data_IF_476388713707
#
_entry.id   IF_476388713707
#
_cell.length_a   1.000
_cell.length_b   1.000
_cell.length_c   1.000
_cell.angle_alpha   90.00
_cell.angle_beta   90.00
_cell.angle_gamma   90.00
#
_symmetry.space_group_name_H-M   'P 1'
#
loop_
_entity.id
_entity.type
_entity.pdbx_description
1 polymer ?
#
# COMPACT_ATOMS: atom_id res chain seq x y z
N UNK A 1 93.25 -29.80 19.08
CA UNK A 1 93.74 -29.25 17.56
C UNK A 1 92.68 -30.30 17.11
N UNK A 2 92.09 -29.38 16.37
CA UNK A 2 90.37 -29.41 15.05
C UNK A 2 89.48 -30.38 15.78
N UNK A 3 88.54 -29.70 16.41
CA UNK A 3 86.84 -29.39 15.27
C UNK A 3 86.16 -30.23 14.66
N UNK A 4 85.49 -30.70 15.13
CA UNK A 4 83.88 -29.85 14.51
C UNK A 4 82.70 -30.31 15.83
N UNK A 5 82.22 -28.81 15.81
CA UNK A 5 81.22 -28.51 16.71
C UNK A 5 79.81 -28.55 16.20
N UNK A 6 78.15 -28.23 16.18
CA UNK A 6 77.75 -28.33 17.08
C UNK A 6 76.32 -28.32 16.54
N UNK A 7 75.17 -28.72 18.21
CA UNK A 7 73.90 -28.19 17.50
C UNK A 7 73.37 -27.28 17.41
N UNK A 8 71.73 -27.14 17.06
CA UNK A 8 70.28 -26.27 17.05
C UNK A 8 70.37 -24.74 17.40
N UNK A 9 69.78 -23.82 16.55
CA UNK A 9 68.24 -23.81 17.51
C UNK A 9 67.18 -23.20 16.24
N UNK A 10 65.90 -23.54 16.73
CA UNK A 10 64.90 -22.82 16.41
C UNK A 10 64.20 -22.74 15.26
N UNK A 11 62.63 -22.37 15.37
CA UNK A 11 61.60 -22.11 15.02
C UNK A 11 61.51 -20.96 13.54
N UNK A 12 60.72 -21.31 12.71
CA UNK A 12 60.20 -20.36 11.85
C UNK A 12 58.73 -21.02 10.85
N UNK A 13 57.73 -20.40 11.28
CA UNK A 13 56.77 -20.37 10.51
C UNK A 13 56.53 -20.10 9.18
N UNK A 14 55.96 -20.89 8.18
CA UNK A 14 54.94 -20.38 7.23
C UNK A 14 54.51 -21.43 5.91
N UNK A 15 53.32 -21.78 5.77
CA UNK A 15 52.25 -21.78 4.52
C UNK A 15 53.22 -22.75 3.65
N UNK A 16 51.81 -23.62 3.00
CA UNK A 16 52.14 -23.93 1.32
C UNK A 16 52.14 -24.90 1.20
N UNK A 17 50.23 -24.98 0.75
CA UNK A 17 49.13 -25.80 0.04
C UNK A 17 49.32 -27.32 -0.95
N UNK A 18 48.88 -28.24 -1.22
CA UNK A 18 47.94 -29.19 -2.10
C UNK A 18 48.49 -30.45 -1.88
N UNK A 19 47.72 -31.36 -2.26
CA UNK A 19 46.18 -31.23 -2.70
C UNK A 19 45.76 -33.14 -2.59
N UNK A 20 44.95 -32.63 -1.44
CA UNK A 20 43.89 -34.06 -1.62
C UNK A 20 42.88 -33.46 -2.19
N UNK A 21 42.20 -33.83 -3.27
CA UNK A 21 41.42 -33.83 -4.16
C UNK A 21 39.88 -34.72 -3.64
N UNK A 22 39.25 -33.69 -2.72
CA UNK A 22 37.83 -34.39 -2.72
C UNK A 22 36.81 -33.96 -3.57
N UNK A 23 35.84 -34.96 -3.82
CA UNK A 23 34.92 -34.61 -5.15
C UNK A 23 34.04 -33.30 -4.79
N UNK A 24 34.36 -32.20 -5.67
CA UNK A 24 33.03 -30.98 -5.90
C UNK A 24 32.03 -31.22 -6.13
N UNK A 25 31.24 -31.88 -4.79
CA UNK A 25 29.58 -32.30 -5.55
C UNK A 25 28.76 -32.19 -4.39
N UNK A 26 29.17 -30.73 -4.20
CA UNK A 26 28.07 -29.84 -2.90
C UNK A 26 26.48 -29.76 -3.87
N UNK A 27 25.99 -30.18 -4.13
CA UNK A 27 24.62 -29.84 -4.51
C UNK A 27 24.08 -28.64 -4.30
N UNK A 28 23.96 -27.85 -5.25
CA UNK A 28 23.45 -26.31 -5.03
C UNK A 28 21.86 -27.03 -5.45
N UNK A 29 21.01 -27.91 -4.90
CA UNK A 29 19.66 -28.40 -5.47
C UNK A 29 19.26 -27.39 -4.54
N UNK A 30 18.49 -26.06 -4.62
CA UNK A 30 17.32 -25.72 -4.06
C UNK A 30 17.02 -23.47 -4.10
N UNK A 31 17.72 -23.44 -4.69
CA UNK A 31 18.03 -21.70 -5.13
C UNK A 31 17.31 -22.02 -6.33
N UNK A 32 15.76 -21.25 -6.27
CA UNK A 32 14.77 -20.82 -7.45
C UNK A 32 15.48 -19.33 -7.88
N UNK A 33 15.84 -19.62 -9.20
CA UNK A 33 16.09 -18.24 -9.84
C UNK A 33 15.50 -17.17 -9.60
N UNK A 34 15.85 -15.73 -9.33
CA UNK A 34 14.80 -14.78 -9.27
C UNK A 34 13.86 -14.77 -10.67
N UNK A 35 14.42 -14.87 -11.72
CA UNK A 35 14.09 -14.97 -12.88
C UNK A 35 12.74 -15.91 -13.09
N UNK A 36 12.71 -17.23 -12.71
CA UNK A 36 11.63 -18.06 -12.11
C UNK A 36 11.08 -17.94 -11.31
N UNK A 37 10.86 -17.30 -10.15
CA UNK A 37 10.17 -16.40 -9.14
C UNK A 37 9.48 -15.53 -9.52
N UNK A 38 9.96 -14.87 -10.43
CA UNK A 38 8.85 -13.43 -11.29
C UNK A 38 8.11 -14.30 -12.18
N UNK A 39 8.52 -15.46 -13.00
CA UNK A 39 7.55 -15.99 -13.97
C UNK A 39 6.36 -16.81 -13.27
N UNK A 40 6.91 -17.11 -12.14
CA UNK A 40 5.61 -17.56 -11.51
C UNK A 40 5.02 -16.95 -10.98
N UNK A 41 5.36 -16.38 -10.30
CA UNK A 41 4.37 -15.15 -9.59
C UNK A 41 3.41 -14.15 -10.57
N UNK A 42 4.13 -14.04 -12.00
CA UNK A 42 2.88 -13.57 -12.66
C UNK A 42 2.07 -14.43 -13.77
N UNK A 43 2.47 -15.42 -13.25
CA UNK A 43 1.25 -16.51 -13.72
C UNK A 43 0.29 -16.85 -12.77
N UNK A 44 0.42 -16.28 -11.64
CA UNK A 44 -0.49 -16.36 -10.28
C UNK A 44 -1.81 -15.99 -10.02
N UNK A 45 -2.56 -16.17 -10.55
CA UNK A 45 -4.04 -15.45 -10.65
C UNK A 45 -4.69 -14.54 -9.93
N UNK A 46 -4.47 -15.34 -8.31
CA UNK A 46 -4.55 -14.51 -7.02
C UNK A 46 -4.03 -12.97 -6.90
N UNK A 47 -1.98 -13.32 -7.36
CA UNK A 47 -1.37 -12.26 -7.03
C UNK A 47 -1.95 -11.29 -7.98
N UNK A 48 -2.05 -11.78 -9.25
CA UNK A 48 -2.55 -10.63 -10.28
C UNK A 48 -3.55 -9.48 -10.02
N UNK A 49 -4.50 -10.48 -10.00
CA UNK A 49 -5.91 -10.04 -9.06
C UNK A 49 -5.51 -8.60 -8.28
N UNK A 50 -4.94 -8.94 -7.31
CA UNK A 50 -5.21 -8.27 -5.82
C UNK A 50 -3.72 -7.62 -6.30
N UNK A 51 -2.61 -7.50 -6.89
CA UNK A 51 -1.80 -6.11 -7.31
C UNK A 51 -2.88 -5.46 -8.25
N UNK A 52 -3.66 -5.78 -8.73
CA UNK A 52 -4.27 -4.74 -9.97
C UNK A 52 -5.34 -3.76 -9.07
N UNK A 53 -5.83 -4.78 -7.95
CA UNK A 53 -6.75 -3.67 -7.40
C UNK A 53 -5.86 -3.30 -6.31
N UNK A 54 -4.69 -3.36 -6.02
CA UNK A 54 -4.14 -2.95 -4.67
C UNK A 54 -3.38 -1.87 -5.13
N UNK A 55 -3.34 -1.59 -6.45
CA UNK A 55 -2.67 -0.24 -7.63
C UNK A 55 -3.36 0.57 -7.72
N UNK A 56 -5.00 0.31 -7.99
CA UNK A 56 -5.80 1.20 -7.93
C UNK A 56 -6.52 1.82 -6.41
N UNK A 57 -6.20 0.44 -5.26
CA UNK A 57 -6.08 1.11 -3.72
C UNK A 57 -4.82 2.12 -3.41
N UNK A 58 -4.08 2.41 -3.81
CA UNK A 58 -2.54 3.03 -3.63
C UNK A 58 -2.38 4.19 -4.24
N UNK A 59 -3.41 4.16 -5.41
CA UNK A 59 -3.80 4.96 -6.28
C UNK A 59 -4.75 6.21 -5.54
N UNK A 60 -5.89 5.74 -5.00
CA UNK A 60 -6.86 5.84 -4.18
C UNK A 60 -6.45 6.72 -3.04
N UNK A 61 -5.62 6.28 -1.93
CA UNK A 61 -5.25 6.27 -0.99
C UNK A 61 -4.35 7.40 -0.89
N UNK A 62 -3.68 7.30 -1.99
CA UNK A 62 -2.77 8.92 -2.41
C UNK A 62 -3.00 9.81 -3.11
N UNK A 63 -4.05 9.80 -3.96
CA UNK A 63 -5.04 11.01 -4.32
C UNK A 63 -6.16 11.68 -2.85
N UNK A 64 -6.21 10.96 -2.29
CA UNK A 64 -7.33 11.56 -1.09
C UNK A 64 -6.48 12.17 -0.42
N UNK A 65 -5.09 11.58 0.12
CA UNK A 65 -4.20 12.53 0.79
C UNK A 65 -3.67 13.53 0.58
N UNK A 66 -3.57 13.59 -1.11
CA UNK A 66 -2.46 14.46 -1.46
C UNK A 66 -3.81 15.89 -1.84
N UNK A 67 -4.68 15.66 -2.36
CA UNK A 67 -6.25 16.61 -2.66
C UNK A 67 -6.70 16.84 -1.01
N UNK A 68 -6.73 16.26 -0.02
CA UNK A 68 -7.59 16.46 0.85
C UNK A 68 -7.60 17.86 1.08
N UNK A 69 -6.45 18.27 1.95
CA UNK A 69 -6.10 19.71 2.09
C UNK A 69 -6.86 21.15 0.58
N UNK A 70 -6.92 20.78 -0.33
CA UNK A 70 -7.93 21.61 -1.36
C UNK A 70 -9.37 21.39 -1.37
N UNK A 71 -9.72 19.49 -0.93
CA UNK A 71 -10.89 19.82 -0.85
C UNK A 71 -11.11 20.44 0.40
N UNK A 72 -10.77 20.59 1.68
CA UNK A 72 -11.39 20.94 3.02
C UNK A 72 -11.44 22.70 2.81
N UNK A 73 -10.15 23.20 2.13
CA UNK A 73 -10.34 24.77 1.46
C UNK A 73 -11.44 25.09 0.70
N UNK A 74 -11.35 24.76 -0.53
CA UNK A 74 -12.39 24.92 -1.84
C UNK A 74 -14.01 24.65 -1.62
N UNK A 75 -14.57 23.45 -0.32
CA UNK A 75 -15.52 22.92 -0.66
C UNK A 75 -16.11 23.19 1.21
N UNK A 76 -15.14 23.35 1.99
CA UNK A 76 -15.85 24.22 3.15
C UNK A 76 -15.63 25.06 3.95
N UNK A 77 -14.58 25.96 3.28
CA UNK A 77 -13.82 27.07 3.96
C UNK A 77 -15.37 28.14 4.36
N UNK A 78 -16.75 27.87 3.52
CA UNK A 78 -17.34 29.43 3.63
C UNK A 78 -18.22 28.85 4.90
N UNK A 79 -17.89 27.73 5.44
CA UNK A 79 -18.67 27.15 6.55
C UNK A 79 -18.30 26.62 7.58
N UNK A 80 -16.57 26.52 7.47
CA UNK A 80 -15.92 25.78 8.67
C UNK A 80 -14.66 27.16 9.06
N UNK A 81 -14.70 27.84 10.33
CA UNK A 81 -13.72 28.68 10.81
C UNK A 81 -12.13 27.63 10.82
N UNK A 82 -11.32 28.44 10.11
CA UNK A 82 -9.98 27.91 9.85
C UNK A 82 -9.09 27.19 11.00
N UNK A 83 -9.60 27.11 12.31
CA UNK A 83 -8.99 26.66 13.72
C UNK A 83 -9.83 24.88 13.49
N UNK A 84 -11.28 24.99 13.17
CA UNK A 84 -12.00 23.74 12.71
C UNK A 84 -11.48 22.55 11.48
N UNK A 85 -11.32 23.62 10.47
CA UNK A 85 -10.41 23.05 9.48
C UNK A 85 -8.82 22.33 10.48
N UNK A 86 -8.29 23.13 10.58
CA UNK A 86 -6.97 22.03 10.80
C UNK A 86 -7.51 21.56 11.86
N UNK A 87 -7.73 21.18 13.01
CA UNK A 87 -8.21 20.20 13.80
C UNK A 87 -8.85 18.84 13.09
N UNK A 88 -9.69 19.01 11.87
CA UNK A 88 -10.44 18.06 11.27
C UNK A 88 -9.50 17.51 10.33
N UNK A 89 -8.24 18.52 9.58
CA UNK A 89 -7.04 17.63 9.10
C UNK A 89 -6.45 17.34 9.99
N UNK A 90 -6.08 17.69 11.08
CA UNK A 90 -5.05 16.55 12.08
C UNK A 90 -6.04 15.33 13.09
N UNK A 91 -7.20 15.01 12.82
CA UNK A 91 -7.81 14.01 13.22
C UNK A 91 -8.30 12.95 11.58
N UNK A 92 -8.63 13.79 10.96
CA UNK A 92 -8.37 12.92 9.73
C UNK A 92 -6.74 12.03 9.12
N UNK A 93 -5.68 12.78 9.38
CA UNK A 93 -4.45 11.74 10.06
C UNK A 93 -4.28 10.35 10.76
N UNK A 94 -5.33 10.97 12.20
CA UNK A 94 -4.79 9.74 13.16
C UNK A 94 -6.01 8.75 12.98
N UNK A 95 -7.54 9.35 12.60
CA UNK A 95 -8.39 8.60 12.55
C UNK A 95 -8.33 7.33 12.04
N UNK A 96 -7.25 7.33 10.80
CA UNK A 96 -7.57 5.76 9.75
C UNK A 96 -6.66 5.03 10.77
N UNK A 97 -6.13 5.56 11.40
CA UNK A 97 -5.01 4.10 12.46
C UNK A 97 -6.06 3.62 13.67
N UNK A 98 -6.77 4.58 14.22
CA UNK A 98 -7.87 4.32 15.33
C UNK A 98 -8.72 2.91 14.53
N UNK A 99 -8.81 3.17 13.32
CA UNK A 99 -10.38 2.65 12.79
C UNK A 99 -9.92 1.52 12.25
N UNK A 100 -8.24 0.90 11.82
CA UNK A 100 -7.81 -0.02 11.95
C UNK A 100 -8.04 -0.98 13.45
N UNK A 101 -7.73 -0.76 14.20
CA UNK A 101 -7.98 -1.41 15.42
C UNK A 101 -9.29 -2.26 15.68
N UNK A 102 -10.27 -1.41 14.86
CA UNK A 102 -12.04 -2.04 14.84
C UNK A 102 -11.90 -3.13 13.66
N UNK A 103 -11.22 -2.56 12.40
CA UNK A 103 -10.89 -3.33 11.55
C UNK A 103 -10.53 -4.85 11.89
N UNK A 104 -9.61 -4.56 11.91
CA UNK A 104 -8.56 -5.96 12.14
C UNK A 104 -9.39 -7.18 13.11
N UNK A 105 -10.34 -6.73 14.76
CA UNK A 105 -11.18 -7.81 14.95
C UNK A 105 -12.71 -8.05 14.07
N UNK A 106 -12.59 -7.45 13.12
CA UNK A 106 -14.03 -7.56 12.19
C UNK A 106 -13.64 -8.54 11.29
N UNK A 107 -12.22 -8.37 10.60
CA UNK A 107 -11.89 -8.88 9.87
C UNK A 107 -11.48 -10.92 10.10
N UNK A 108 -11.42 -10.81 11.54
CA UNK A 108 -10.98 -11.87 12.25
C UNK A 108 -12.15 -12.90 12.02
N UNK A 109 -13.33 -11.90 11.98
CA UNK A 109 -14.90 -12.28 12.90
C UNK A 109 -15.83 -12.54 11.47
N UNK A 110 -15.40 -12.09 9.77
CA UNK A 110 -16.17 -12.09 9.08
C UNK A 110 -15.47 -12.64 7.43
N UNK A 111 -14.12 -12.21 7.99
CA UNK A 111 -12.59 -13.03 6.87
C UNK A 111 -12.12 -11.32 5.77
N UNK A 112 -11.39 -11.47 6.09
CA UNK A 112 -10.45 -10.42 5.29
C UNK A 112 -11.61 -9.93 3.93
N UNK A 113 -11.36 -10.56 2.96
CA UNK A 113 -12.40 -10.21 1.82
C UNK A 113 -13.78 -9.74 1.94
N UNK A 114 -14.76 -10.45 2.90
CA UNK A 114 -16.10 -9.94 3.56
C UNK A 114 -15.71 -8.36 3.28
N UNK A 115 -14.97 -8.05 4.26
CA UNK A 115 -14.59 -6.70 4.98
C UNK A 115 -14.38 -5.81 3.93
N UNK A 116 -13.33 -6.03 3.00
CA UNK A 116 -12.78 -5.17 2.41
C UNK A 116 -13.81 -4.75 1.16
N UNK A 117 -14.61 -5.94 0.52
CA UNK A 117 -15.51 -5.91 -0.66
C UNK A 117 -16.82 -5.12 0.25
N UNK A 118 -17.02 -4.98 1.18
CA UNK A 118 -17.81 -4.39 2.38
C UNK A 118 -17.81 -2.92 2.01
N UNK A 119 -16.39 -2.12 2.55
CA UNK A 119 -16.13 -0.87 2.45
C UNK A 119 -16.13 -0.80 0.88
N UNK A 120 -15.44 -1.43 -0.23
CA UNK A 120 -15.78 -0.94 -1.76
C UNK A 120 -16.87 -0.52 -1.78
N UNK A 121 -18.31 -1.27 -1.23
CA UNK A 121 -19.28 -1.08 -1.69
C UNK A 121 -19.46 0.34 -0.34
N UNK A 122 -19.21 0.31 0.30
CA UNK A 122 -19.88 1.39 1.13
C UNK A 122 -19.33 2.78 0.36
N UNK A 123 -18.12 2.60 0.01
CA UNK A 123 -17.51 4.11 -0.33
C UNK A 123 -18.30 3.96 -1.46
N UNK A 124 -18.36 3.12 -2.76
CA UNK A 124 -19.58 3.12 -3.47
C UNK A 124 -20.87 4.27 -3.28
N UNK A 125 -21.03 3.52 -2.25
CA UNK A 125 -23.04 4.07 -1.41
C UNK A 125 -22.68 5.71 -1.00
N UNK A 126 -21.91 5.47 -0.72
CA UNK A 126 -21.03 6.89 0.05
C UNK A 126 -21.07 8.40 -1.49
N UNK A 127 -20.33 7.66 -2.45
CA UNK A 127 -20.10 8.47 -3.37
C UNK A 127 -21.12 8.71 -3.87
N UNK A 128 -21.78 7.54 -4.27
CA UNK A 128 -22.81 8.17 -5.16
C UNK A 128 -24.61 9.12 -4.60
N UNK A 129 -24.25 8.31 -3.20
CA UNK A 129 -24.97 9.34 -2.11
C UNK A 129 -24.95 10.77 -2.23
N UNK A 130 -23.49 11.44 -1.81
CA UNK A 130 -22.64 12.52 -2.29
C UNK A 130 -22.92 13.07 -3.72
N UNK A 131 -23.03 12.41 -4.80
CA UNK A 131 -23.23 12.76 -6.31
C UNK A 131 -24.50 13.27 -6.15
N UNK A 132 -25.72 12.46 -5.70
CA UNK A 132 -26.99 13.21 -5.72
C UNK A 132 -27.52 14.04 -5.31
N UNK A 133 -27.00 14.47 -3.57
CA UNK A 133 -26.97 14.92 -2.64
C UNK A 133 -26.52 16.78 -3.45
N UNK A 134 -25.23 16.50 -4.01
CA UNK A 134 -24.52 18.21 -4.60
C UNK A 134 -23.38 18.34 -3.35
N UNK A 135 -22.75 19.53 -3.90
CA UNK A 135 -22.07 20.40 -2.93
C UNK A 135 -23.14 20.97 -1.77
N UNK A 136 -24.01 21.34 -1.82
CA UNK A 136 -24.68 22.50 -0.92
C UNK A 136 -25.00 22.07 0.71
N UNK A 137 -24.72 20.84 0.92
CA UNK A 137 -25.20 19.93 1.91
C UNK A 137 -23.58 20.23 2.97
N UNK A 138 -22.81 20.98 3.60
CA UNK A 138 -22.02 21.38 4.32
C UNK A 138 -21.32 20.24 5.51
N UNK A 139 -22.62 19.74 5.80
CA UNK A 139 -22.54 18.45 7.03
C UNK A 139 -22.42 17.28 6.23
N UNK A 140 -22.91 16.89 5.04
CA UNK A 140 -22.98 15.68 4.96
C UNK A 140 -21.21 15.63 4.02
N UNK A 141 -21.21 16.93 3.37
CA UNK A 141 -19.73 17.06 2.76
C UNK A 141 -18.82 17.04 3.51
N UNK A 142 -18.33 17.37 4.47
CA UNK A 142 -17.81 16.96 5.81
C UNK A 142 -17.71 15.71 6.21
N UNK A 143 -19.01 15.22 6.61
CA UNK A 143 -19.10 13.62 6.98
C UNK A 143 -18.68 12.38 5.59
N UNK A 144 -18.47 13.02 4.27
CA UNK A 144 -17.99 12.33 3.19
C UNK A 144 -16.76 12.14 3.01
N UNK A 145 -16.22 13.31 3.12
CA UNK A 145 -15.17 13.71 3.19
C UNK A 145 -13.95 13.30 4.07
N UNK A 146 -14.38 13.46 5.32
CA UNK A 146 -13.65 12.69 6.49
C UNK A 146 -13.76 10.77 6.37
N UNK A 147 -14.97 10.37 6.09
CA UNK A 147 -15.01 8.70 5.97
C UNK A 147 -14.37 8.24 4.86
N UNK A 148 -14.31 9.06 3.90
CA UNK A 148 -13.93 8.75 2.51
C UNK A 148 -12.12 8.41 2.84
N UNK A 149 -11.75 9.53 3.28
CA UNK A 149 -9.93 9.74 3.82
C UNK A 149 -10.19 8.09 4.51
N UNK A 150 -10.96 7.67 5.89
CA UNK A 150 -10.93 7.24 6.74
C UNK A 150 -11.02 5.45 6.43
N UNK A 151 -12.05 5.48 5.45
CA UNK A 151 -12.20 3.96 4.72
C UNK A 151 -11.20 3.70 3.80
N UNK A 152 -10.80 4.91 3.04
CA UNK A 152 -9.40 4.25 2.40
C UNK A 152 -8.52 3.92 2.62
N UNK A 153 -8.10 4.74 3.52
CA UNK A 153 -6.38 4.96 4.00
C UNK A 153 -6.90 3.80 5.01
N UNK A 154 -7.23 3.46 5.41
CA UNK A 154 -7.82 2.26 6.26
C UNK A 154 -7.73 1.05 5.59
N UNK A 155 -8.01 0.72 4.41
CA UNK A 155 -8.01 -0.22 3.84
C UNK A 155 -6.76 -0.82 3.19
N UNK A 156 -5.82 0.32 2.93
CA UNK A 156 -4.58 0.10 2.42
C UNK A 156 -3.84 -0.59 3.33
N UNK A 157 -4.37 -0.08 4.65
CA UNK A 157 -3.55 -0.63 5.42
C UNK A 157 -4.21 -2.22 5.91
N UNK A 158 -5.37 -2.29 5.65
CA UNK A 158 -6.29 -4.16 5.57
C UNK A 158 -5.31 -5.11 4.74
N UNK A 159 -5.03 -4.13 3.91
CA UNK A 159 -4.53 -5.06 2.58
C UNK A 159 -3.39 -5.58 2.71
N UNK A 160 -2.74 -5.86 3.51
CA UNK A 160 -1.44 -5.73 4.06
C UNK A 160 -1.50 -7.13 4.87
N UNK A 161 -2.86 -7.77 4.69
CA UNK A 161 -3.29 -8.88 5.52
C UNK A 161 -3.06 -9.34 4.18
N UNK A 162 -3.92 -9.48 2.92
CA UNK A 162 -4.33 -9.98 2.15
C UNK A 162 -2.77 -10.53 1.44
N UNK A 163 -1.69 -9.47 1.53
CA UNK A 163 -0.12 -9.69 0.87
C UNK A 163 -0.09 -11.08 2.15
N UNK A 164 0.20 -11.44 3.52
CA UNK A 164 0.19 -11.73 3.72
C UNK A 164 -0.15 -13.85 3.49
N UNK A 165 -1.68 -13.72 3.41
CA UNK A 165 -2.41 -14.92 2.86
C UNK A 165 -1.42 -14.79 1.62
N UNK A 166 -1.75 -14.12 0.42
CA UNK A 166 -0.67 -14.43 -0.36
C UNK A 166 0.36 -15.56 -0.68
N UNK A 167 1.64 -15.12 0.52
CA UNK A 167 2.60 -15.29 0.89
C UNK A 167 2.62 -16.80 1.45
N UNK A 168 1.31 -17.35 2.20
CA UNK A 168 1.30 -18.46 2.31
C UNK A 168 0.78 -19.36 1.59
N UNK A 169 -0.42 -18.52 0.65
CA UNK A 169 -0.51 -19.64 -0.82
C UNK A 169 0.78 -19.66 -1.60
N UNK A 170 1.59 -18.43 -1.94
CA UNK A 170 2.78 -19.00 -2.63
C UNK A 170 3.68 -20.11 -2.10
N UNK A 171 3.86 -19.62 -0.79
CA UNK A 171 4.50 -20.95 0.01
C UNK A 171 4.09 -22.30 0.00
N UNK A 172 2.51 -22.86 -0.14
CA UNK A 172 2.12 -24.15 -0.42
C UNK A 172 2.10 -24.83 -1.80
N UNK A 173 1.68 -23.44 -2.78
CA UNK A 173 1.53 -24.24 -4.06
C UNK A 173 2.93 -24.81 -4.60
N UNK A 174 4.03 -23.42 -4.25
CA UNK A 174 5.53 -24.03 -5.04
C UNK A 174 6.32 -24.91 -3.82
N UNK A 175 5.59 -25.09 -3.25
CA UNK A 175 6.11 -25.98 -1.78
C UNK A 175 7.72 -25.67 -1.40
N UNK A 176 7.55 -24.47 -1.80
CA UNK A 176 9.22 -23.61 -0.82
C UNK A 176 9.52 -24.17 0.61
N UNK A 177 10.42 -24.30 0.80
CA UNK A 177 11.09 -24.68 2.16
C UNK A 177 11.11 -23.48 2.93
N UNK A 178 10.99 -22.15 2.71
CA UNK A 178 10.65 -21.13 3.72
C UNK A 178 10.00 -20.21 2.30
N UNK A 179 8.89 -19.57 3.44
CA UNK A 179 8.52 -18.32 2.74
C UNK A 179 8.95 -17.28 2.03
N UNK A 180 8.56 -16.58 0.91
CA UNK A 180 9.37 -15.44 0.04
C UNK A 180 9.16 -14.30 0.38
N UNK A 181 8.75 -14.11 1.77
CA UNK A 181 7.79 -12.35 2.18
C UNK A 181 8.72 -11.44 1.45
N UNK A 182 9.41 -11.08 2.04
CA UNK A 182 10.47 -10.16 1.70
C UNK A 182 10.26 -10.23 0.30
N UNK A 183 10.35 -11.19 -0.91
CA UNK A 183 10.32 -10.92 -2.55
C UNK A 183 8.85 -10.46 -2.77
N UNK A 184 8.14 -11.21 -2.41
CA UNK A 184 6.56 -11.11 -2.56
C UNK A 184 5.57 -9.68 -1.75
N UNK A 185 5.83 -9.36 -1.02
CA UNK A 185 6.00 -7.50 -0.40
C UNK A 185 6.87 -6.87 -1.38
N UNK A 186 8.02 -6.70 -1.66
CA UNK A 186 8.72 -5.71 -2.54
C UNK A 186 8.26 -6.14 -4.00
N UNK A 187 7.57 -7.18 -4.76
CA UNK A 187 7.04 -7.33 -5.73
C UNK A 187 5.36 -6.73 -5.83
N UNK A 188 4.80 -6.93 -4.55
CA UNK A 188 3.34 -6.33 -4.80
C UNK A 188 3.69 -4.45 -4.85
N UNK A 189 4.50 -3.98 -3.75
CA UNK A 189 5.01 -2.95 -3.42
C UNK A 189 5.95 -2.23 -4.89
N UNK A 190 6.59 -2.85 -6.08
CA UNK A 190 7.00 -2.98 -7.03
C UNK A 190 5.68 -2.65 -8.05
N UNK A 191 4.42 -2.87 -8.02
CA UNK A 191 3.88 -3.06 -9.21
C UNK A 191 2.81 -1.60 -8.65
N UNK A 192 2.82 -1.84 -7.63
CA UNK A 192 1.57 -1.17 -6.75
C UNK A 192 2.06 0.61 -6.61
N UNK A 193 3.08 1.19 -6.11
CA UNK A 193 3.76 1.94 -5.62
C UNK A 193 3.56 3.43 -6.90
N UNK A 194 3.77 2.60 -8.34
CA UNK A 194 3.24 3.52 -9.49
C UNK A 194 1.97 4.57 -8.90
N UNK A 195 0.79 3.87 -8.64
CA UNK A 195 -0.17 4.56 -8.48
C UNK A 195 -0.03 5.81 -7.32
N UNK A 196 1.22 6.00 -6.61
CA UNK A 196 1.39 7.16 -5.92
C UNK A 196 1.53 8.21 -6.62
N UNK A 197 2.50 7.96 -7.54
CA UNK A 197 2.94 8.77 -8.35
C UNK A 197 2.00 9.14 -9.63
N UNK A 198 0.77 8.90 -9.93
CA UNK A 198 -0.45 8.74 -10.57
C UNK A 198 -1.08 9.57 -9.70
N UNK A 199 -1.28 9.49 -8.59
CA UNK A 199 -2.19 10.39 -7.90
C UNK A 199 -2.18 11.48 -8.12
N UNK A 200 -1.43 12.45 -7.99
CA UNK A 200 -1.27 14.02 -7.66
C UNK A 200 -1.44 14.27 -9.51
N UNK A 201 -0.51 13.78 -10.80
CA UNK A 201 -0.31 13.61 -12.01
C UNK A 201 -2.15 13.68 -12.63
N UNK A 202 -2.85 12.80 -12.04
CA UNK A 202 -4.42 12.37 -13.16
C UNK A 202 -5.08 13.74 -12.09
N UNK A 203 -5.05 13.88 -10.93
CA UNK A 203 -5.86 14.47 -10.15
C UNK A 203 -5.46 15.98 -10.40
N UNK A 204 -4.24 17.01 -10.86
CA UNK A 204 -4.21 17.75 -11.65
C UNK A 204 -4.81 17.49 -12.95
N UNK A 205 -4.31 17.00 -13.92
CA UNK A 205 -4.97 17.63 -14.72
C UNK A 205 -6.31 16.94 -15.20
N UNK A 206 -7.10 16.67 -14.33
CA UNK A 206 -8.77 16.10 -14.28
C UNK A 206 -8.61 17.79 -13.93
N UNK A 207 -8.31 18.13 -13.02
CA UNK A 207 -9.19 19.44 -12.29
C UNK A 207 -8.47 20.64 -13.48
N UNK A 208 -7.59 20.44 -13.91
CA UNK A 208 -6.96 21.77 -15.15
C UNK A 208 -8.23 21.16 -16.21
N UNK A 209 -8.45 20.05 -16.40
CA UNK A 209 -9.51 19.85 -17.63
C UNK A 209 -10.94 20.33 -16.84
N UNK A 210 -11.42 20.30 -15.89
CA UNK A 210 -12.17 20.65 -15.04
C UNK A 210 -12.42 22.67 -15.34
N UNK A 211 -11.59 23.25 -15.39
CA UNK A 211 -10.99 24.50 -14.43
C UNK A 211 -10.78 25.18 -15.73
N UNK A 212 -10.29 24.53 -16.59
CA UNK A 212 -9.61 25.23 -18.03
C UNK A 212 -8.08 25.67 -17.43
N UNK A 213 -7.53 25.86 -16.45
CA UNK A 213 -6.17 26.56 -16.14
C UNK A 213 -5.67 25.59 -15.42
N UNK A 214 -4.17 25.71 -15.03
CA UNK A 214 -3.01 25.01 -14.31
C UNK A 214 -2.88 25.80 -12.71
N UNK A 215 -3.36 25.46 -12.05
CA UNK A 215 -3.74 25.65 -10.87
C UNK A 215 -2.49 25.69 -9.79
N UNK A 216 -1.19 24.97 -10.06
CA UNK A 216 -0.28 24.92 -9.79
C UNK A 216 0.79 25.44 -10.76
N UNK A 217 0.40 25.72 -11.72
CA UNK A 217 1.66 27.01 -12.11
C UNK A 217 1.56 28.86 -11.88
N UNK A 218 0.69 29.07 -11.13
CA UNK A 218 0.83 30.34 -10.18
C UNK A 218 1.97 29.88 -9.31
N UNK A 219 2.61 31.30 -8.65
CA UNK A 219 3.69 31.81 -8.27
C UNK A 219 3.76 30.42 -7.30
N UNK A 220 4.90 29.71 -6.50
CA UNK A 220 4.89 29.01 -5.70
C UNK A 220 4.26 29.65 -4.17
N UNK A 221 3.13 28.35 -4.05
CA UNK A 221 2.44 28.93 -2.33
C UNK A 221 3.56 28.42 -1.97
N UNK A 222 3.70 29.32 -0.97
CA UNK A 222 5.39 29.28 0.00
C UNK A 222 5.16 27.53 0.84
N UNK A 223 6.20 27.00 0.58
CA UNK A 223 6.76 26.06 1.73
C UNK A 223 5.61 26.49 2.95
N UNK A 224 5.12 25.39 3.09
CA UNK A 224 4.83 25.16 4.50
C UNK A 224 5.56 25.08 6.14
N UNK A 225 5.95 26.56 6.71
CA UNK A 225 7.34 25.83 7.47
C UNK A 225 7.82 27.56 7.50
N UNK A 226 7.67 28.21 7.14
CA UNK A 226 7.79 29.77 7.02
C UNK A 226 7.07 30.92 8.02
N UNK A 227 7.38 31.09 9.26
CA UNK A 227 6.48 31.76 10.00
C UNK A 227 6.95 33.42 9.33
N UNK A 228 5.76 33.51 8.87
CA UNK A 228 5.42 35.64 8.64
C UNK A 228 3.99 35.43 8.24
N UNK A 229 3.52 36.48 8.81
CA UNK A 229 2.32 36.91 9.14
C UNK A 229 1.42 37.47 7.75
N UNK A 230 0.38 36.33 7.33
CA UNK A 230 -0.07 36.15 6.34
C UNK A 230 -0.46 37.27 5.45
N UNK A 231 -0.09 37.70 4.64
CA UNK A 231 -0.80 38.58 3.44
C UNK A 231 -1.95 38.05 2.68
N UNK A 232 -2.80 38.34 2.82
CA UNK A 232 -3.95 37.54 2.29
C UNK A 232 -4.01 37.55 0.85
N UNK A 233 -4.37 35.89 0.19
CA UNK A 233 -3.75 35.87 -0.95
C UNK A 233 -4.85 36.88 -1.95
N UNK A 234 -4.65 37.09 -2.61
CA UNK A 234 -5.81 37.60 -3.83
C UNK A 234 -6.70 36.93 -4.38
N UNK A 235 -7.70 36.95 -4.07
CA UNK A 235 -9.33 36.40 -4.04
C UNK A 235 -8.80 36.50 -5.62
N UNK A 236 -9.22 34.92 -6.11
CA UNK A 236 -9.38 34.29 -7.48
C UNK A 236 -10.81 35.56 -7.62
N UNK A 237 -10.38 36.02 -8.96
CA UNK A 237 -11.81 36.74 -9.87
C UNK A 237 -12.87 35.77 -9.39
N UNK A 238 -14.04 36.84 -9.23
CA UNK A 238 -15.56 36.38 -8.72
C UNK A 238 -16.09 34.59 -9.99
N UNK A 239 -15.97 34.99 -10.87
CA UNK A 239 -15.88 33.68 -12.50
C UNK A 239 -14.94 32.70 -11.59
N UNK A 240 -14.20 32.25 -10.99
CA UNK A 240 -12.70 31.64 -10.98
C UNK A 240 -13.79 30.40 -9.49
N UNK A 241 -13.66 31.22 -8.58
CA UNK A 241 -14.09 30.42 -7.53
C UNK A 241 -15.05 29.62 -7.75
N UNK A 242 -16.51 29.61 -8.41
CA UNK A 242 -17.60 28.72 -8.20
C UNK A 242 -16.73 27.49 -9.23
N UNK A 243 -16.14 27.69 -10.48
CA UNK A 243 -15.67 26.80 -11.56
C UNK A 243 -14.83 25.85 -10.22
N UNK A 244 -13.68 26.54 -9.98
CA UNK A 244 -13.20 25.20 -9.11
C UNK A 244 -13.35 24.99 -7.80
N UNK A 245 -14.30 25.54 -7.36
CA UNK A 245 -15.51 24.27 -6.13
C UNK A 245 -16.18 23.53 -6.94
N UNK A 246 -16.79 23.66 -8.02
CA UNK A 246 -17.22 23.04 -8.87
C UNK A 246 -16.62 21.19 -9.28
N UNK A 247 -15.41 21.83 -10.00
CA UNK A 247 -14.19 20.94 -10.27
C UNK A 247 -13.80 19.96 -9.14
N UNK A 248 -13.27 20.51 -7.79
CA UNK A 248 -13.21 20.33 -6.45
C UNK A 248 -14.00 18.65 -6.42
N UNK A 249 -15.49 19.20 -6.34
CA UNK A 249 -16.45 18.51 -6.08
C UNK A 249 -16.57 17.46 -7.23
N UNK A 250 -16.35 17.14 -8.19
CA UNK A 250 -16.56 16.57 -9.23
C UNK A 250 -15.46 15.52 -8.61
N UNK A 251 -14.45 15.84 -8.49
CA UNK A 251 -12.98 15.47 -7.98
C UNK A 251 -13.11 14.26 -7.02
N UNK A 252 -13.70 15.16 -6.13
CA UNK A 252 -14.17 14.23 -4.89
C UNK A 252 -14.88 12.88 -5.01
N UNK A 253 -15.75 13.17 -5.61
CA UNK A 253 -16.94 12.28 -5.60
C UNK A 253 -16.78 11.27 -7.49
N UNK A 254 -16.18 11.29 -8.34
CA UNK A 254 -16.14 10.80 -9.56
C UNK A 254 -15.00 9.87 -9.41
N UNK A 255 -13.43 10.43 -8.93
CA UNK A 255 -12.48 9.25 -8.38
C UNK A 255 -12.98 8.17 -7.35
N UNK A 256 -13.58 8.61 -6.28
CA UNK A 256 -13.90 7.01 -5.41
C UNK A 256 -15.04 6.42 -5.99
N UNK A 257 -16.03 6.66 -7.25
CA UNK A 257 -16.62 5.75 -7.74
C UNK A 257 -16.08 5.38 -8.66
N UNK A 258 -15.36 5.70 -9.55
CA UNK A 258 -14.33 4.79 -10.86
C UNK A 258 -13.50 3.53 -9.99
N UNK A 259 -12.73 4.17 -9.04
CA UNK A 259 -11.81 3.31 -8.26
C UNK A 259 -12.31 2.06 -7.59
N UNK A 260 -14.00 3.13 -7.11
CA UNK A 260 -14.43 1.76 -6.28
C UNK A 260 -15.00 0.33 -7.01
N UNK A 261 -15.84 0.90 -8.20
CA UNK A 261 -15.77 -0.19 -9.54
C UNK A 261 -14.66 -1.20 -9.98
N UNK A 262 -13.35 -0.56 -10.34
CA UNK A 262 -12.20 -0.65 -10.86
C UNK A 262 -11.85 -2.35 -9.61
N UNK A 263 -11.95 -1.55 -8.18
CA UNK A 263 -11.57 -2.67 -7.30
C UNK A 263 -12.66 -3.78 -7.00
N UNK A 264 -14.01 -3.78 -7.21
CA UNK A 264 -14.67 -4.27 -6.94
C UNK A 264 -15.11 -5.07 -8.17
N UNK A 265 -14.67 -5.05 -9.53
CA UNK A 265 -14.41 -5.92 -10.48
C UNK A 265 -13.04 -6.67 -10.40
N UNK A 266 -11.73 -6.28 -9.52
CA UNK A 266 -11.05 -6.83 -9.60
C UNK A 266 -10.81 -7.81 -8.43
N UNK A 267 -11.78 -7.26 -7.51
CA UNK A 267 -11.86 -8.22 -6.16
C UNK A 267 -12.67 -9.18 -6.69
N UNK A 268 -13.71 -9.11 -7.06
CA UNK A 268 -14.78 -10.36 -7.45
C UNK A 268 -13.92 -11.36 -8.25
N UNK A 269 -12.88 -11.11 -8.97
CA UNK A 269 -12.05 -12.54 -9.20
C UNK A 269 -11.18 -12.76 -8.64
N UNK A 270 -10.49 -12.41 -7.40
CA UNK A 270 -10.12 -12.63 -6.35
C UNK A 270 -10.92 -14.06 -5.35
N UNK A 271 -10.16 -14.89 -5.39
CA UNK A 271 -10.64 -16.44 -4.80
C UNK A 271 -9.97 -17.06 -3.67
N UNK A 272 -8.87 -16.39 -3.36
CA UNK A 272 -8.01 -16.49 -1.75
C UNK A 272 -8.63 -16.28 -0.76
N UNK A 273 -10.16 -16.83 -0.54
CA UNK A 273 -11.00 -16.82 0.95
C UNK A 273 -11.76 -17.66 1.09
N UNK A 274 -12.69 -17.43 2.00
CA UNK A 274 -13.37 -18.89 2.93
C UNK A 274 -12.34 -19.79 2.84
N UNK A 275 -13.25 -21.18 2.31
CA UNK A 275 -12.46 -22.30 2.53
C UNK A 275 -11.33 -23.04 1.60
N UNK A 276 -11.31 -22.01 0.58
CA UNK A 276 -9.65 -22.08 -0.12
C UNK A 276 -8.27 -21.72 1.10
N UNK A 277 -9.29 -20.44 1.49
CA UNK A 277 -7.73 -19.78 2.35
C UNK A 277 -7.75 -20.53 3.63
N UNK A 278 -8.46 -21.24 4.16
CA UNK A 278 -8.63 -22.39 5.24
C UNK A 278 -7.68 -23.38 5.41
N UNK A 279 -7.54 -23.95 3.41
CA UNK A 279 -7.14 -25.36 3.28
C UNK A 279 -5.64 -24.48 3.14
N UNK A 280 -5.30 -23.53 2.40
CA UNK A 280 -3.78 -22.95 2.40
C UNK A 280 -3.36 -22.98 3.68
N UNK A 281 -3.92 -22.70 4.49
CA UNK A 281 -3.57 -22.29 6.23
C UNK A 281 -3.26 -23.55 7.02
N UNK A 282 -4.22 -24.53 6.29
CA UNK A 282 -3.91 -25.81 7.37
C UNK A 282 -3.02 -26.19 6.54
N UNK A 283 -2.68 -26.73 5.16
CA UNK A 283 -1.76 -27.16 4.74
C UNK A 283 -0.18 -26.87 5.08
N UNK A 284 -0.05 -25.29 5.19
CA UNK A 284 1.13 -24.32 5.97
C UNK A 284 1.47 -25.02 7.31
N UNK A 285 0.57 -25.28 8.12
CA UNK A 285 0.67 -25.57 9.57
C UNK A 285 1.19 -27.25 9.34
N UNK A 286 0.78 -28.11 8.44
CA UNK A 286 1.66 -29.52 8.28
C UNK A 286 2.73 -29.39 7.70
N UNK A 287 3.28 -28.37 6.94
CA UNK A 287 4.56 -28.52 6.48
C UNK A 287 5.44 -27.71 7.90
N UNK A 288 4.77 -26.92 8.28
CA UNK A 288 5.41 -25.85 9.79
C UNK A 288 6.41 -27.47 10.79
N UNK A 289 5.09 -28.46 11.13
CA UNK A 289 5.15 -29.49 11.81
C UNK A 289 6.05 -30.32 11.62
N UNK A 290 7.00 -30.66 10.71
CA UNK A 290 7.81 -32.16 10.23
C UNK A 290 9.25 -31.22 10.92
N UNK A 291 9.48 -30.32 10.48
CA UNK A 291 10.45 -29.03 11.01
C UNK A 291 10.64 -28.85 12.41
N UNK A 292 9.77 -29.35 13.38
CA UNK A 292 9.64 -29.18 15.04
C UNK A 292 9.76 -30.55 15.21
N UNK A 293 9.65 -31.92 14.70
CA UNK A 293 9.86 -32.52 15.00
C UNK A 293 11.35 -33.10 14.95
N UNK A 294 11.95 -32.40 14.19
CA UNK A 294 13.42 -32.96 14.19
C UNK A 294 14.19 -32.09 14.78
N UNK A 295 13.75 -31.07 15.89
CA UNK A 295 14.74 -30.09 16.40
C UNK A 295 14.38 -30.66 17.93
N UNK A 296 13.67 -31.53 18.41
CA UNK A 296 13.06 -32.17 19.60
C UNK A 296 14.06 -33.50 20.20
N UNK A 297 14.59 -33.90 19.03
CA UNK A 297 15.45 -35.05 19.13
C UNK A 297 16.91 -34.95 18.61
N UNK A 298 17.69 -34.04 20.07
CA UNK A 298 18.97 -34.18 20.21
C UNK A 298 18.83 -34.28 22.05
#
# INVERSE_FOLDING_TARGET
MASREPGYPDLAVDSGLCGEELPVGGEEAGSITLGQYLRQLAHHQNFLWFVGMDLVQVFHCHFNSNFFPLFLEHLLSDHISLSMGSFLLGISYVAPHLNNLYFLPLCRRWGVYTVVRGLFLLKLGLSLLMLLAGPDRPGLLCLFIASNRVFTEGTCKLLTLVVTDLVDEDLVLNHRKQAASALLFGMVALVTKPGQTFAPLLGTWLLCFYTGHDLFQQPPLALVGSAQPWPEPPAPPPAQAPVLRQGCFYLLVLVPITCALLQLFTWSKFTLHGRRLHMVKAQRQNLSRPQTLDIKTV
#
